data_IF_870941381532
#
_entry.id   IF_870941381532
#
_cell.length_a   1.000
_cell.length_b   1.000
_cell.length_c   1.000
_cell.angle_alpha   90.00
_cell.angle_beta   90.00
_cell.angle_gamma   90.00
#
_symmetry.space_group_name_H-M   'P 1'
#
loop_
_entity.id
_entity.type
_entity.pdbx_description
1 polymer ?
#
# COMPACT_ATOMS: atom_id res chain seq x y z
N UNK A 1 11.31 17.23 7.58
CA UNK A 1 10.65 17.25 8.53
C UNK A 1 10.03 18.00 10.14
N UNK A 2 11.49 17.69 10.62
CA UNK A 2 11.10 19.52 11.74
C UNK A 2 10.88 20.48 11.13
N UNK A 3 12.04 20.69 10.27
CA UNK A 3 11.46 22.58 9.57
C UNK A 3 10.19 22.74 8.77
N UNK A 4 9.58 21.48 8.70
CA UNK A 4 7.91 22.05 8.11
C UNK A 4 6.90 22.11 9.25
N UNK A 5 7.24 21.12 10.44
CA UNK A 5 6.21 21.59 11.61
C UNK A 5 6.78 22.92 12.55
N UNK A 6 7.78 23.18 12.42
CA UNK A 6 8.27 24.46 12.85
C UNK A 6 7.47 25.71 12.02
N UNK A 7 7.73 25.81 10.35
CA UNK A 7 7.01 26.78 10.04
C UNK A 7 5.79 26.62 10.38
N UNK A 8 5.14 25.87 10.17
CA UNK A 8 3.54 25.42 10.83
C UNK A 8 3.22 26.20 12.36
N UNK A 9 4.00 25.71 12.91
CA UNK A 9 3.83 26.80 14.19
C UNK A 9 3.98 27.97 14.24
N UNK A 10 4.85 28.69 13.29
CA UNK A 10 4.39 29.88 13.28
C UNK A 10 3.68 30.74 12.44
N UNK A 11 2.82 29.60 11.91
CA UNK A 11 1.27 30.13 11.24
C UNK A 11 0.60 31.20 11.88
N UNK A 12 0.41 32.38 11.58
CA UNK A 12 -0.74 33.63 11.80
C UNK A 12 -1.86 32.86 11.21
N UNK A 13 -2.37 31.57 11.18
CA UNK A 13 -3.52 31.31 11.45
C UNK A 13 -4.15 29.50 11.27
N UNK A 14 -5.09 29.30 11.94
CA UNK A 14 -4.99 27.90 11.78
C UNK A 14 -5.35 27.10 9.96
N UNK A 15 -5.96 27.83 9.32
CA UNK A 15 -6.02 27.50 8.33
C UNK A 15 -4.69 27.54 7.10
N UNK A 16 -4.08 28.65 7.45
CA UNK A 16 -2.70 28.49 6.91
C UNK A 16 -1.36 27.52 7.46
N UNK A 17 -1.79 27.26 8.77
CA UNK A 17 -0.94 25.99 9.66
C UNK A 17 -1.62 24.77 8.80
N UNK A 18 -2.87 24.53 8.73
CA UNK A 18 -3.32 23.11 7.58
C UNK A 18 -2.39 23.47 6.23
N UNK A 19 -2.63 24.38 5.96
CA UNK A 19 -2.26 24.77 4.55
C UNK A 19 -0.78 23.96 4.50
N UNK A 20 0.14 24.65 5.29
CA UNK A 20 1.41 24.64 4.86
C UNK A 20 1.76 22.93 5.42
N UNK A 21 1.32 22.24 6.51
CA UNK A 21 1.21 21.10 6.58
C UNK A 21 0.55 20.49 5.86
N UNK A 22 -0.54 20.37 4.81
CA UNK A 22 -0.87 19.33 3.84
C UNK A 22 -0.51 19.15 2.50
N UNK A 23 0.32 20.43 2.26
CA UNK A 23 1.34 20.93 1.06
C UNK A 23 2.44 19.58 1.57
N UNK A 24 2.36 18.75 2.53
CA UNK A 24 3.94 17.87 2.41
C UNK A 24 2.98 16.37 3.45
N UNK A 25 1.71 16.60 3.14
CA UNK A 25 0.76 15.87 3.77
C UNK A 25 1.18 15.42 4.92
N UNK A 26 0.79 16.43 5.65
CA UNK A 26 1.00 16.14 7.14
C UNK A 26 -0.50 16.83 7.61
N UNK A 27 -0.68 16.42 8.95
CA UNK A 27 -2.20 16.71 9.60
C UNK A 27 -1.70 17.32 10.56
N UNK A 28 -2.06 18.23 11.32
CA UNK A 28 -2.41 18.49 12.74
C UNK A 28 -2.92 18.23 13.28
N UNK A 29 -3.28 17.18 14.01
CA UNK A 29 -4.15 15.79 14.49
C UNK A 29 -3.03 15.56 16.38
N UNK A 30 -4.14 15.60 17.22
CA UNK A 30 -3.88 15.06 19.01
C UNK A 30 -4.02 14.13 18.70
N UNK A 31 -3.34 13.38 18.60
CA UNK A 31 -2.82 11.60 18.79
C UNK A 31 -3.46 11.04 20.23
N UNK A 32 -4.90 10.28 20.33
CA UNK A 32 -5.00 9.89 22.01
C UNK A 32 -3.84 9.00 22.39
N UNK A 33 -2.96 8.27 21.80
CA UNK A 33 -1.99 7.51 21.87
C UNK A 33 -1.09 8.47 23.01
N UNK A 34 -0.78 9.76 22.94
CA UNK A 34 0.21 10.77 23.36
C UNK A 34 -0.49 10.47 24.99
N UNK A 35 -1.88 10.82 24.91
CA UNK A 35 -1.70 10.55 26.72
C UNK A 35 -1.81 9.59 27.25
N UNK A 36 -0.96 8.48 26.67
CA UNK A 36 -0.55 7.01 27.18
C UNK A 36 0.83 7.11 28.12
N UNK A 37 1.40 7.56 29.30
CA UNK A 37 2.46 7.43 29.73
C UNK A 37 3.48 6.05 28.91
N UNK A 38 4.42 5.97 28.96
CA UNK A 38 5.45 5.60 28.68
C UNK A 38 5.37 4.62 27.27
N UNK A 39 4.20 5.40 26.33
CA UNK A 39 3.92 4.99 25.07
C UNK A 39 4.53 6.15 23.85
N UNK A 40 5.47 5.56 23.06
CA UNK A 40 5.89 6.33 21.81
C UNK A 40 5.55 5.74 20.55
N UNK A 41 4.29 6.60 19.69
CA UNK A 41 3.23 5.86 18.91
C UNK A 41 3.88 6.03 18.10
N UNK A 42 5.37 6.80 17.57
CA UNK A 42 6.01 7.16 16.28
C UNK A 42 7.26 6.57 16.44
N UNK A 43 8.11 5.65 18.15
CA UNK A 43 8.90 4.67 17.90
C UNK A 43 7.89 2.92 17.15
N UNK A 44 6.68 2.69 17.40
CA UNK A 44 6.03 2.06 17.21
C UNK A 44 5.61 1.21 15.78
N UNK A 45 6.06 2.86 14.93
CA UNK A 45 5.75 2.97 13.44
C UNK A 45 7.03 1.99 12.38
N UNK A 46 6.10 1.28 11.98
CA UNK A 46 7.30 0.13 10.65
C UNK A 46 6.84 0.87 9.49
N UNK A 47 8.69 0.35 8.71
CA UNK A 47 8.26 0.62 7.16
C UNK A 47 7.03 -0.35 6.53
N UNK A 48 6.31 -0.25 6.53
CA UNK A 48 5.31 -1.20 5.72
C UNK A 48 5.50 -0.83 3.82
N UNK A 49 6.15 -2.24 3.44
CA UNK A 49 6.25 -2.37 2.17
C UNK A 49 4.77 -1.83 1.54
N UNK A 50 3.59 -2.87 1.85
CA UNK A 50 2.50 -2.60 1.02
C UNK A 50 2.16 -1.06 0.82
N UNK A 51 1.54 -0.27 2.12
CA UNK A 51 1.71 1.35 1.42
C UNK A 51 2.55 2.16 1.59
N UNK A 52 4.04 1.58 1.76
CA UNK A 52 4.95 2.49 1.22
C UNK A 52 5.33 2.55 -0.28
N UNK A 53 5.51 1.06 -0.97
CA UNK A 53 6.17 0.56 -1.75
C UNK A 53 4.78 0.20 -3.04
N UNK A 54 3.78 -1.08 -2.88
CA UNK A 54 3.33 -1.81 -3.64
C UNK A 54 2.38 -0.49 -4.29
N UNK A 55 1.49 0.39 -3.61
CA UNK A 55 0.42 0.68 -3.81
C UNK A 55 0.71 1.81 -3.32
N UNK A 56 1.86 2.76 -2.53
CA UNK A 56 2.25 3.83 -2.29
C UNK A 56 3.20 4.42 -3.33
N UNK A 57 4.36 4.38 -3.37
CA UNK A 57 5.10 4.91 -4.75
C UNK A 57 5.05 4.56 -6.03
N UNK A 58 4.39 2.98 -6.09
CA UNK A 58 4.50 2.59 -7.10
C UNK A 58 3.06 2.78 -7.88
N UNK A 59 2.05 2.43 -7.14
CA UNK A 59 0.59 2.42 -7.70
C UNK A 59 0.00 3.42 -8.02
N UNK A 60 0.61 4.16 -6.88
CA UNK A 60 -0.64 5.85 -6.81
C UNK A 60 -0.07 6.45 -7.12
N UNK A 61 1.74 6.38 -7.34
CA UNK A 61 2.38 7.91 -7.78
C UNK A 61 3.48 7.50 -9.64
N UNK A 62 3.68 6.39 -9.62
CA UNK A 62 4.70 5.73 -10.82
C UNK A 62 3.43 5.51 -11.46
N UNK A 63 2.96 4.41 -11.83
CA UNK A 63 2.08 3.93 -12.26
C UNK A 63 1.04 4.76 -13.48
N UNK A 64 0.40 5.58 -12.72
CA UNK A 64 -0.50 6.56 -13.08
C UNK A 64 0.63 7.52 -14.62
N UNK A 65 2.10 7.46 -13.76
CA UNK A 65 2.65 8.55 -14.79
C UNK A 65 3.24 7.33 -15.85
N UNK A 66 3.39 6.18 -15.81
CA UNK A 66 4.03 5.33 -16.78
C UNK A 66 2.95 5.50 -17.94
N UNK A 67 1.43 4.83 -17.35
CA UNK A 67 0.31 4.84 -18.17
C UNK A 67 0.01 6.29 -19.39
N UNK A 68 0.30 7.05 -18.67
CA UNK A 68 0.36 8.85 -19.48
C UNK A 68 1.26 8.56 -20.52
N UNK A 69 2.64 8.30 -19.69
CA UNK A 69 3.51 8.10 -21.11
C UNK A 69 3.21 7.42 -22.08
N UNK A 70 2.81 6.11 -22.39
CA UNK A 70 2.94 4.99 -22.62
C UNK A 70 1.40 5.44 -23.98
N UNK A 71 0.89 6.01 -22.89
CA UNK A 71 -0.56 7.15 -24.09
C UNK A 71 0.31 7.93 -24.89
N UNK A 72 0.75 9.08 -24.26
CA UNK A 72 1.57 10.17 -25.03
C UNK A 72 2.43 9.01 -26.20
N UNK A 73 3.26 8.13 -26.30
CA UNK A 73 3.70 8.01 -27.12
C UNK A 73 3.43 6.98 -27.74
N UNK A 74 1.67 6.34 -27.69
CA UNK A 74 0.75 5.47 -28.51
C UNK A 74 1.61 3.75 -28.33
N UNK A 75 2.15 3.71 -27.31
CA UNK A 75 2.75 2.60 -27.18
C UNK A 75 2.04 1.15 -25.72
N UNK A 76 1.06 1.82 -25.71
CA UNK A 76 0.28 1.37 -24.48
C UNK A 76 -0.08 -0.09 -24.88
N UNK A 77 -0.48 -0.51 -26.47
CA UNK A 77 -0.34 -2.17 -26.43
C UNK A 77 0.57 -2.84 -27.03
N UNK A 78 1.54 -2.38 -26.90
CA UNK A 78 2.89 -2.72 -26.83
C UNK A 78 3.19 -3.33 -25.42
N UNK A 79 2.95 -2.48 -24.25
CA UNK A 79 3.52 -2.28 -23.15
C UNK A 79 2.19 -3.57 -23.22
N UNK A 80 0.90 -3.58 -22.54
CA UNK A 80 0.00 -5.02 -22.61
C UNK A 80 0.30 -6.54 -23.45
N UNK A 81 0.81 -6.04 -24.74
CA UNK A 81 1.45 -7.41 -25.90
C UNK A 81 2.51 -7.83 -25.33
N UNK A 82 3.51 -6.95 -24.53
CA UNK A 82 4.88 -7.54 -23.59
C UNK A 82 4.64 -8.05 -22.27
N UNK A 83 3.69 -7.57 -21.28
CA UNK A 83 2.86 -8.56 -20.37
C UNK A 83 2.33 -9.48 -20.34
N UNK A 84 1.48 -9.44 -21.66
CA UNK A 84 0.81 -10.92 -21.56
C UNK A 84 1.69 -12.08 -22.34
N UNK A 85 2.99 -11.41 -22.84
CA UNK A 85 3.59 -12.96 -23.14
C UNK A 85 4.66 -13.01 -22.23
N UNK A 86 4.39 -12.72 -20.58
CA UNK A 86 5.34 -13.00 -19.47
C UNK A 86 5.37 -14.43 -19.07
N UNK A 87 5.77 -15.08 -18.87
CA UNK A 87 5.83 -16.52 -18.81
C UNK A 87 4.92 -16.97 -17.16
N UNK A 88 3.85 -17.60 -17.12
CA UNK A 88 3.39 -17.82 -16.09
C UNK A 88 4.02 -18.50 -14.74
N UNK A 89 4.53 -18.19 -13.76
CA UNK A 89 5.33 -17.97 -12.55
C UNK A 89 3.80 -18.78 -11.23
N UNK A 90 4.61 -19.91 -11.12
CA UNK A 90 3.40 -19.95 -9.29
C UNK A 90 3.87 -18.69 -8.70
N UNK A 91 2.31 -18.38 -8.31
CA UNK A 91 2.13 -17.43 -7.03
C UNK A 91 2.43 -16.13 -8.04
N UNK A 92 2.46 -15.72 -9.21
CA UNK A 92 2.54 -14.44 -9.63
C UNK A 92 1.50 -14.26 -10.81
N UNK A 93 0.73 -12.89 -10.90
CA UNK A 93 -0.46 -13.12 -11.50
C UNK A 93 0.12 -12.78 -13.20
N UNK A 94 -0.59 -13.55 -14.67
CA UNK A 94 -0.53 -13.26 -15.54
C UNK A 94 -1.29 -11.78 -16.01
N UNK A 95 -0.67 -10.80 -16.39
CA UNK A 95 -1.75 -9.77 -16.82
C UNK A 95 -1.57 -9.75 -18.37
N UNK A 96 -2.79 -10.32 -19.16
CA UNK A 96 -3.30 -9.79 -20.42
C UNK A 96 -3.79 -8.46 -20.63
N UNK A 97 -4.18 -7.60 -20.00
CA UNK A 97 -4.63 -6.15 -20.01
C UNK A 97 -4.12 -5.33 -18.64
N UNK A 98 -2.64 -5.85 -18.62
CA UNK A 98 -2.08 -4.70 -17.10
C UNK A 98 -2.05 -3.64 -17.22
N UNK A 99 -2.72 -2.61 -18.44
CA UNK A 99 -2.78 -1.09 -18.77
C UNK A 99 -4.18 -0.39 -17.28
N UNK A 100 -5.20 -1.73 -17.84
CA UNK A 100 -6.38 -1.40 -16.97
C UNK A 100 -6.20 -1.60 -15.92
N UNK A 101 -5.40 -2.32 -14.85
CA UNK A 101 -5.00 -2.71 -13.52
C UNK A 101 -5.38 -1.26 -12.89
N UNK A 102 -6.46 -1.27 -12.04
CA UNK A 102 -6.97 -0.41 -10.71
C UNK A 102 -6.48 -0.09 -10.03
N UNK A 103 -6.35 0.95 -9.04
CA UNK A 103 -5.24 1.32 -7.66
C UNK A 103 -6.19 0.21 -6.53
N UNK A 104 -7.20 -0.12 -7.09
CA UNK A 104 -7.77 -1.70 -5.57
C UNK A 104 -7.10 -2.34 -5.77
N UNK A 105 -6.46 -3.40 -6.75
CA UNK A 105 -5.98 -4.13 -6.73
C UNK A 105 -4.35 -4.20 -6.50
N UNK A 106 -4.05 -4.43 -4.72
CA UNK A 106 -2.92 -3.83 -4.33
C UNK A 106 -1.84 -4.95 -4.88
N UNK A 107 -2.28 -6.37 -4.92
CA UNK A 107 -1.35 -7.73 -5.64
C UNK A 107 -1.21 -7.47 -6.61
N UNK A 108 -1.96 -6.95 -7.41
CA UNK A 108 -1.92 -6.53 -8.99
C UNK A 108 -0.43 -5.42 -9.05
N UNK A 109 -0.33 -4.97 -8.24
CA UNK A 109 0.70 -3.60 -8.16
C UNK A 109 2.28 -4.00 -7.32
N UNK A 110 2.12 -5.04 -6.58
CA UNK A 110 3.71 -5.79 -6.35
C UNK A 110 3.68 -6.81 -7.04
N UNK A 111 2.36 -7.39 -7.75
CA UNK A 111 3.29 -8.53 -9.01
C UNK A 111 3.82 -7.90 -10.14
N UNK A 112 3.19 -6.73 -10.68
CA UNK A 112 3.50 -5.74 -12.12
C UNK A 112 4.57 -5.29 -11.06
N UNK A 113 5.49 -5.00 -10.23
CA UNK A 113 6.30 -4.60 -9.45
C UNK A 113 7.84 -5.72 -9.57
N UNK A 114 6.73 -6.73 -9.08
CA UNK A 114 8.17 -8.00 -9.56
C UNK A 114 8.48 -8.03 -10.69
N UNK A 115 7.84 -7.76 -11.74
CA UNK A 115 8.10 -8.18 -13.26
C UNK A 115 9.30 -6.82 -13.50
N UNK A 116 8.98 -5.91 -13.10
CA UNK A 116 10.09 -5.02 -12.98
C UNK A 116 11.26 -4.70 -12.48
N UNK A 117 11.65 -5.71 -11.23
CA UNK A 117 13.12 -5.89 -10.48
C UNK A 117 14.20 -5.14 -10.59
N UNK A 118 14.58 -4.85 -12.42
CA UNK A 118 15.83 -4.08 -12.20
C UNK A 118 15.47 -2.62 -12.21
N UNK A 119 14.20 -2.21 -11.67
CA UNK A 119 14.15 -0.87 -12.01
C UNK A 119 14.61 -0.66 -10.61
N UNK A 120 14.43 -1.01 -9.20
CA UNK A 120 15.13 -0.79 -7.93
C UNK A 120 16.25 -0.53 -8.02
N UNK A 121 17.36 -0.70 -8.51
CA UNK A 121 18.84 -0.12 -8.37
C UNK A 121 19.01 1.04 -9.45
N UNK A 122 17.66 1.28 -9.99
CA UNK A 122 17.39 2.36 -10.59
C UNK A 122 16.53 3.60 -10.25
N UNK A 123 15.70 3.56 -9.27
CA UNK A 123 14.97 4.33 -9.25
C UNK A 123 15.17 5.96 -8.27
N UNK A 124 16.21 6.04 -7.98
CA UNK A 124 16.57 7.24 -7.59
C UNK A 124 16.89 7.81 -8.58
N UNK A 125 17.32 7.15 -9.53
CA UNK A 125 18.23 8.34 -10.79
C UNK A 125 16.90 8.59 -11.82
N UNK A 126 15.94 7.33 -12.07
CA UNK A 126 14.45 8.08 -12.78
C UNK A 126 13.82 8.91 -12.14
N UNK A 127 13.33 8.73 -10.44
CA UNK A 127 13.14 10.15 -10.44
C UNK A 127 13.43 11.13 -10.64
N UNK A 128 14.63 11.59 -10.02
CA UNK A 128 15.54 12.45 -10.60
C UNK A 128 15.08 13.04 -12.12
N UNK A 129 14.92 12.17 -13.11
CA UNK A 129 15.01 12.45 -14.71
C UNK A 129 13.05 12.53 -14.39
N UNK A 130 12.13 11.70 -13.94
CA UNK A 130 11.09 12.13 -13.79
C UNK A 130 10.53 13.59 -13.32
N UNK A 131 11.09 14.48 -12.08
CA UNK A 131 11.22 15.63 -11.86
C UNK A 131 11.46 16.82 -12.86
N UNK A 132 12.85 16.23 -13.55
CA UNK A 132 13.18 17.01 -14.64
C UNK A 132 12.28 17.20 -15.90
N UNK A 133 11.97 16.02 -16.18
CA UNK A 133 10.68 15.87 -17.61
C UNK A 133 9.10 16.42 -17.31
N UNK A 134 8.71 16.46 -16.19
CA UNK A 134 7.40 16.08 -16.13
C UNK A 134 7.06 17.11 -14.54
N UNK A 135 8.20 17.28 -14.17
CA UNK A 135 7.73 18.44 -13.15
C UNK A 135 7.47 17.82 -12.10
N UNK A 136 7.46 16.60 -11.71
CA UNK A 136 6.89 15.80 -10.51
C UNK A 136 7.66 15.78 -9.24
N UNK A 137 6.78 16.53 -8.14
CA UNK A 137 7.52 16.16 -6.77
C UNK A 137 7.60 14.80 -6.08
N UNK A 138 8.54 14.19 -5.56
CA UNK A 138 8.86 12.91 -5.01
C UNK A 138 9.28 13.71 -3.02
N UNK A 139 8.81 15.06 -3.09
CA UNK A 139 8.79 15.45 -1.42
C UNK A 139 7.77 14.99 -0.74
N UNK A 140 7.24 13.45 -0.59
CA UNK A 140 6.12 13.44 0.51
C UNK A 140 6.58 12.14 1.66
N UNK A 141 5.77 12.09 2.46
CA UNK A 141 6.03 11.17 3.48
C UNK A 141 6.87 9.84 3.47
N UNK A 142 5.93 9.11 2.54
CA UNK A 142 6.19 7.70 1.82
C UNK A 142 8.07 7.69 1.24
N UNK A 143 7.91 8.64 0.38
CA UNK A 143 9.65 9.12 0.56
C UNK A 143 10.47 8.56 1.11
N UNK A 144 10.35 10.08 2.12
CA UNK A 144 11.26 10.53 3.00
C UNK A 144 11.07 8.97 3.96
N UNK A 145 10.19 7.87 4.20
CA UNK A 145 10.06 7.06 4.86
C UNK A 145 11.34 5.77 4.56
N UNK A 146 11.40 5.91 3.58
CA UNK A 146 12.94 5.03 3.00
C UNK A 146 13.80 5.39 3.28
N UNK A 147 14.72 6.22 4.34
CA UNK A 147 15.42 6.52 5.02
C UNK A 147 15.64 6.32 6.20
N UNK A 148 14.53 5.74 6.66
CA UNK A 148 14.30 5.06 8.45
C UNK A 148 14.21 3.59 8.09
N UNK A 149 14.34 2.99 6.95
CA UNK A 149 14.25 1.54 6.68
C UNK A 149 15.50 0.72 7.63
N UNK A 150 16.59 1.32 6.92
CA UNK A 150 17.56 0.73 7.75
C UNK A 150 17.52 0.42 9.50
N UNK A 151 17.29 1.35 9.85
CA UNK A 151 17.18 1.93 10.89
C UNK A 151 15.82 0.94 11.70
N UNK A 152 14.36 1.02 11.06
CA UNK A 152 13.61 0.27 11.27
C UNK A 152 13.79 -1.62 10.80
N UNK A 153 14.75 -2.03 10.21
CA UNK A 153 15.13 -3.22 10.27
C UNK A 153 16.10 -3.74 11.69
N UNK A 154 17.12 -2.86 12.07
CA UNK A 154 18.06 -3.12 12.75
C UNK A 154 17.24 -3.02 14.19
N UNK A 155 16.56 -2.34 14.49
CA UNK A 155 15.72 -1.97 15.47
C UNK A 155 14.24 -2.93 15.69
N UNK A 156 13.89 -3.44 15.04
CA UNK A 156 12.32 -4.23 14.97
C UNK A 156 12.21 -5.76 13.95
N UNK A 157 13.40 -5.88 13.37
CA UNK A 157 13.82 -6.90 12.29
C UNK A 157 12.74 -6.84 10.76
N UNK A 158 12.49 -7.64 10.56
CA UNK A 158 12.62 -7.98 8.99
C UNK A 158 10.76 -7.14 8.78
N UNK A 159 10.94 -6.13 7.52
CA UNK A 159 9.96 -5.87 7.08
C UNK A 159 8.71 -6.65 6.68
N UNK A 160 9.15 -8.04 6.46
CA UNK A 160 8.07 -9.08 6.18
C UNK A 160 6.89 -9.20 7.57
N UNK A 161 7.73 -9.01 8.56
CA UNK A 161 6.21 -9.27 9.50
C UNK A 161 6.01 -7.71 9.92
N UNK A 162 5.89 -6.95 9.27
CA UNK A 162 5.69 -5.42 9.50
C UNK A 162 4.57 -5.18 8.46
N UNK A 163 4.23 -6.24 7.41
CA UNK A 163 3.36 -5.72 6.38
C UNK A 163 1.93 -5.40 6.68
N UNK A 164 1.59 -4.99 6.31
CA UNK A 164 -0.24 -4.66 6.17
C UNK A 164 -0.82 -5.43 5.68
N UNK A 165 -0.42 -6.36 4.99
CA UNK A 165 -1.46 -7.38 3.85
C UNK A 165 -2.45 -8.01 4.94
N UNK A 166 -1.70 -8.99 6.32
CA UNK A 166 -2.84 -9.90 6.74
C UNK A 166 -3.85 -8.88 7.24
N UNK A 167 -3.41 -7.93 8.11
CA UNK A 167 -4.54 -6.81 8.65
C UNK A 167 -5.65 -6.55 7.70
N UNK A 168 -5.62 -6.08 6.52
CA UNK A 168 -6.31 -5.61 5.36
C UNK A 168 -7.13 -6.78 4.98
N UNK A 169 -6.58 -7.87 4.52
CA UNK A 169 -7.13 -9.06 4.58
C UNK A 169 -8.42 -9.61 5.36
N UNK A 170 -7.94 -9.63 6.59
CA UNK A 170 -9.37 -9.74 7.83
C UNK A 170 -10.01 -8.38 7.70
N UNK A 171 -9.60 -7.11 7.66
CA UNK A 171 -10.65 -6.10 7.09
C UNK A 171 -11.94 -6.41 5.85
N UNK A 172 -10.83 -6.62 4.85
CA UNK A 172 -11.92 -7.39 3.92
C UNK A 172 -12.66 -8.74 3.78
N UNK A 173 -12.55 -9.59 4.62
CA UNK A 173 -13.48 -10.59 5.06
C UNK A 173 -14.78 -9.85 6.11
N UNK A 174 -14.42 -9.39 6.61
CA UNK A 174 -15.02 -8.65 8.20
C UNK A 174 -16.32 -7.29 7.79
N UNK A 175 -15.74 -6.85 5.96
CA UNK A 175 -16.52 -6.19 5.20
C UNK A 175 -17.51 -7.18 4.05
N UNK A 176 -17.21 -8.21 4.25
CA UNK A 176 -18.21 -8.97 2.93
C UNK A 176 -19.11 -9.86 4.49
N UNK A 177 -18.62 -10.29 5.50
CA UNK A 177 -19.53 -10.62 6.50
C UNK A 177 -20.45 -9.64 6.77
N UNK A 178 -20.26 -8.62 7.04
CA UNK A 178 -20.96 -7.36 7.26
C UNK A 178 -22.21 -7.06 6.51
N UNK A 179 -21.46 -7.25 4.73
CA UNK A 179 -22.31 -7.04 3.47
C UNK A 179 -23.64 -8.04 3.95
N UNK A 180 -23.58 -9.32 4.02
CA UNK A 180 -24.59 -10.58 4.23
C UNK A 180 -25.48 -10.19 6.02
N UNK A 181 -24.93 -9.18 6.55
CA UNK A 181 -26.10 -8.67 7.62
C UNK A 181 -26.99 -7.36 7.14
N UNK A 182 -28.42 -8.06 8.28
CA UNK A 182 -29.82 -6.56 8.09
C UNK A 182 -29.06 -5.45 8.55
N UNK A 183 -27.82 -4.94 8.57
CA UNK A 183 -27.01 -3.84 9.52
C UNK A 183 -27.28 -3.52 10.55
N UNK A 184 -28.82 -4.12 11.13
CA UNK A 184 -28.70 -3.72 12.80
C UNK A 184 -28.39 -4.72 13.65
N UNK A 185 -27.73 -4.24 14.81
CA UNK A 185 -27.22 -5.24 15.63
C UNK A 185 -25.95 -5.96 15.13
N UNK A 186 -25.15 -5.69 14.07
CA UNK A 186 -24.48 -6.44 13.10
C UNK A 186 -23.26 -7.43 13.72
N UNK A 187 -22.59 -6.55 14.88
CA UNK A 187 -21.78 -7.48 15.78
C UNK A 187 -21.96 -9.01 15.83
N UNK A 188 -23.20 -9.35 16.10
CA UNK A 188 -23.71 -10.44 16.66
C UNK A 188 -24.17 -11.85 15.66
N UNK A 189 -24.58 -10.93 14.66
CA UNK A 189 -24.80 -11.43 13.00
C UNK A 189 -23.49 -11.75 12.66
N UNK A 190 -22.95 -10.84 12.42
CA UNK A 190 -21.55 -10.96 11.59
C UNK A 190 -20.42 -12.35 12.24
N UNK A 191 -20.69 -12.09 13.86
CA UNK A 191 -19.71 -13.81 14.56
C UNK A 191 -20.17 -14.83 14.38
N UNK A 192 -21.68 -14.63 14.03
CA UNK A 192 -22.28 -16.17 13.52
C UNK A 192 -22.20 -16.48 12.43
N UNK A 193 -21.65 -15.62 11.19
CA UNK A 193 -21.47 -16.07 9.98
C UNK A 193 -19.97 -16.65 10.16
N UNK A 194 -19.43 -15.55 10.62
CA UNK A 194 -17.69 -16.04 10.43
C UNK A 194 -17.53 -17.86 11.54
N UNK A 195 -18.48 -17.52 12.72
CA UNK A 195 -18.21 -19.07 12.86
C UNK A 195 -18.20 -20.44 12.08
N UNK A 196 -19.77 -20.07 11.24
CA UNK A 196 -20.28 -21.29 10.49
C UNK A 196 -19.18 -21.40 9.54
N UNK A 197 -18.56 -20.35 8.47
CA UNK A 197 -17.59 -19.83 7.37
C UNK A 197 -16.51 -20.99 8.07
N UNK A 198 -16.45 -20.59 9.54
CA UNK A 198 -14.63 -21.44 9.62
C UNK A 198 -14.93 -22.99 10.13
N UNK A 199 -16.24 -23.56 10.37
CA UNK A 199 -16.69 -24.93 10.65
C UNK A 199 -16.36 -25.52 8.62
N UNK A 200 -17.38 -24.25 8.72
CA UNK A 200 -17.10 -25.07 6.60
C UNK A 200 -15.92 -25.15 6.24
N UNK A 201 -14.90 -24.38 6.24
CA UNK A 201 -13.53 -24.39 5.71
C UNK A 201 -13.06 -25.50 6.53
N UNK A 202 -12.86 -25.58 7.78
CA UNK A 202 -12.39 -26.76 8.41
C UNK A 202 -12.36 -27.91 7.64
N UNK A 203 -14.06 -28.64 7.18
CA UNK A 203 -14.94 -29.53 7.32
C UNK A 203 -14.25 -30.04 5.05
N UNK A 204 -14.23 -28.86 4.62
CA UNK A 204 -13.42 -28.32 3.22
C UNK A 204 -11.95 -29.01 3.36
N UNK A 205 -11.39 -28.64 3.96
CA UNK A 205 -9.90 -28.79 4.12
C UNK A 205 -9.56 -30.48 4.73
N UNK A 206 -10.34 -30.88 5.37
CA UNK A 206 -10.66 -32.35 6.24
C UNK A 206 -10.70 -33.03 4.52
N UNK A 207 -11.99 -33.01 3.76
CA UNK A 207 -12.16 -33.38 2.70
C UNK A 207 -11.22 -33.15 1.72
N UNK A 208 -10.15 -32.07 1.48
CA UNK A 208 -9.74 -32.24 0.71
C UNK A 208 -7.69 -32.55 0.73
N UNK A 209 -7.47 -32.79 2.09
CA UNK A 209 -6.82 -33.92 2.97
C UNK A 209 -6.83 -35.00 1.85
N UNK A 210 -8.13 -35.68 2.47
CA UNK A 210 -8.39 -36.83 2.29
C UNK A 210 -8.69 -37.23 0.41
N UNK A 211 -9.12 -36.93 -0.21
CA UNK A 211 -8.48 -36.69 -1.54
C UNK A 211 -7.25 -36.71 -1.92
N UNK A 212 -6.36 -36.50 -1.43
CA UNK A 212 -4.67 -36.15 -1.40
C UNK A 212 -3.90 -37.58 -0.96
N UNK A 213 -4.76 -38.19 0.25
CA UNK A 213 -3.95 -39.38 0.54
C UNK A 213 -4.38 -40.80 -0.52
#
# INVERSE_FOLDING_TARGET
>A
MCSVVECASHATSKTAKKQILQDYGLHDVKHFLWDFQFSDSYAACSYDTLHSDDVGKWGKHIWDLVLEIFKKKKSLGQLTSNMSKFPYWNNLKHFNHVATVSFTDRQSFYDILKHLEELIGKYEKFCSKVTKEYGKSFRFPKQHWISHVASDIWQKGTTDNMSMHPGEGFQQEAAEVYKQTNKKKAKKQMSRIDENQEAIALIRMAIDNDNRA
#
